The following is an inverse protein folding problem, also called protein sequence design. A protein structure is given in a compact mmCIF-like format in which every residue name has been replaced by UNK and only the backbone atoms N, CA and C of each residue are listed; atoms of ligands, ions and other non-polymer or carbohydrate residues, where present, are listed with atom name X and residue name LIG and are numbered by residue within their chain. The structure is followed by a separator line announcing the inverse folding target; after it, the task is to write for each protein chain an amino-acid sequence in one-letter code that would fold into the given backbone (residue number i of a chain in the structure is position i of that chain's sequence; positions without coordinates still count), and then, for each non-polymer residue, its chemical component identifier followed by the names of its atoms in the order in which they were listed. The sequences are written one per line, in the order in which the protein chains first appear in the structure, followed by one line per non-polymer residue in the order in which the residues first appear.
data_IF_372007656792
#
_entry.id   IF_372007656792
#
_cell.length_a   1.000
_cell.length_b   1.000
_cell.length_c   1.000
_cell.angle_alpha   90.00
_cell.angle_beta   90.00
_cell.angle_gamma   90.00
#
_symmetry.space_group_name_H-M   'P 1'
#
loop_
_entity.id
_entity.type
_entity.pdbx_description
1 polymer ?
#
# COMPACT_ATOMS: atom_id res chain seq x y z
N UNK A 1 13.32 0.46 12.19
CA UNK A 1 13.93 0.72 10.48
C UNK A 1 12.58 0.38 9.96
N UNK A 2 12.50 0.48 8.73
CA UNK A 2 11.99 -0.40 7.84
C UNK A 2 12.57 -1.84 7.15
N UNK A 3 11.60 -2.54 7.35
CA UNK A 3 12.13 -4.44 6.90
C UNK A 3 13.18 -4.43 7.84
N UNK A 4 12.36 -4.56 9.12
CA UNK A 4 12.90 -5.18 10.28
C UNK A 4 12.79 -6.20 10.45
N UNK A 5 13.63 -7.60 10.47
CA UNK A 5 12.93 -8.97 11.40
C UNK A 5 12.59 -8.56 12.40
N UNK A 6 11.58 -9.74 12.70
CA UNK A 6 11.39 -9.32 14.25
C UNK A 6 12.33 -9.81 15.70
N UNK A 7 12.69 -11.22 15.00
CA UNK A 7 13.91 -10.68 16.04
C UNK A 7 15.09 -9.19 15.86
N UNK A 8 14.98 -8.79 15.45
CA UNK A 8 15.90 -7.15 15.99
C UNK A 8 14.67 -6.42 16.56
N UNK A 9 13.68 -6.60 16.13
CA UNK A 9 12.60 -5.79 16.88
C UNK A 9 12.95 -6.25 18.65
N UNK A 10 12.25 -7.28 18.57
CA UNK A 10 12.31 -8.02 20.02
C UNK A 10 14.09 -7.81 20.98
N UNK A 11 14.99 -7.67 20.10
CA UNK A 11 16.54 -7.22 20.75
C UNK A 11 16.43 -6.52 21.27
N UNK A 12 16.11 -5.29 20.06
CA UNK A 12 15.57 -3.82 20.18
C UNK A 12 15.07 -3.89 21.74
N UNK A 13 13.58 -4.34 21.40
CA UNK A 13 12.76 -3.67 22.93
C UNK A 13 13.37 -4.58 24.27
N UNK A 14 14.07 -5.69 24.05
CA UNK A 14 14.87 -6.02 25.06
C UNK A 14 15.82 -5.07 25.82
N UNK A 15 16.93 -4.72 24.83
CA UNK A 15 17.68 -3.91 25.11
C UNK A 15 17.62 -2.45 25.19
N UNK A 16 16.51 -1.77 25.27
CA UNK A 16 15.48 -0.51 25.47
C UNK A 16 14.74 -0.63 26.61
N UNK A 17 14.81 -1.97 26.87
CA UNK A 17 12.92 -1.99 27.76
C UNK A 17 12.45 -1.62 27.31
N UNK A 18 11.58 -1.60 26.38
CA UNK A 18 10.55 -1.36 25.73
C UNK A 18 9.42 -1.50 26.49
N UNK A 19 8.17 -0.83 26.57
CA UNK A 19 7.08 -1.63 27.49
C UNK A 19 5.85 -1.84 26.72
N UNK A 20 6.29 -1.31 24.93
CA UNK A 20 4.95 -1.62 23.84
C UNK A 20 6.21 -1.75 22.46
N UNK A 21 5.31 -2.74 21.90
CA UNK A 21 5.96 -2.57 19.91
C UNK A 21 4.86 -2.09 19.30
N UNK A 22 5.17 -1.31 18.65
CA UNK A 22 4.87 -0.85 17.63
C UNK A 22 5.27 -1.07 16.26
N UNK A 23 3.93 -1.95 15.47
CA UNK A 23 4.51 -1.84 13.79
C UNK A 23 3.41 -1.55 12.90
N UNK A 24 4.07 -1.32 11.62
CA UNK A 24 2.97 -0.45 10.57
C UNK A 24 3.85 -1.00 9.27
N UNK A 25 2.42 -1.34 8.44
CA UNK A 25 2.38 -2.19 7.10
C UNK A 25 1.73 -1.39 5.98
N UNK A 26 2.80 -0.86 4.92
CA UNK A 26 1.92 0.07 4.18
C UNK A 26 1.70 -1.08 2.81
N UNK A 27 2.12 -2.16 2.67
CA UNK A 27 1.35 -3.27 1.70
C UNK A 27 0.45 -4.28 2.03
N UNK A 28 -0.18 -5.11 1.06
CA UNK A 28 -0.78 -6.06 1.45
C UNK A 28 -0.24 -7.58 2.05
N UNK A 29 1.20 -7.58 1.46
CA UNK A 29 1.73 -8.43 1.90
C UNK A 29 2.09 -8.40 3.17
N UNK A 30 2.38 -6.96 3.48
CA UNK A 30 3.07 -6.55 4.81
C UNK A 30 1.66 -6.99 6.07
N UNK A 31 0.24 -7.50 5.65
CA UNK A 31 -0.62 -7.57 7.33
C UNK A 31 -0.06 -9.16 7.14
N UNK A 32 0.38 -10.47 6.74
CA UNK A 32 0.41 -10.99 6.35
C UNK A 32 2.24 -11.37 7.31
N UNK A 33 2.85 -10.59 6.98
CA UNK A 33 4.10 -10.89 7.97
C UNK A 33 3.93 -9.86 9.03
N UNK A 34 2.73 -9.14 9.52
CA UNK A 34 2.19 -9.00 10.84
C UNK A 34 1.87 -9.69 11.61
N UNK A 35 1.42 -10.73 10.47
CA UNK A 35 0.43 -12.01 11.54
C UNK A 35 1.70 -13.22 12.10
N UNK A 36 2.48 -13.35 10.90
CA UNK A 36 3.92 -13.76 11.52
C UNK A 36 4.94 -13.00 12.72
N UNK A 37 4.91 -12.06 12.88
CA UNK A 37 5.16 -11.36 13.74
C UNK A 37 4.58 -11.70 15.01
N UNK A 38 3.47 -11.67 15.35
CA UNK A 38 2.56 -11.94 16.26
C UNK A 38 2.74 -13.03 16.79
N UNK A 39 3.06 -14.51 15.87
CA UNK A 39 2.76 -15.69 16.00
C UNK A 39 4.30 -15.92 16.82
N UNK A 40 5.24 -15.88 15.94
CA UNK A 40 6.50 -15.74 16.84
C UNK A 40 6.63 -15.61 17.82
N UNK A 41 6.32 -13.61 18.51
CA UNK A 41 5.96 -13.65 19.49
C UNK A 41 5.31 -14.15 20.90
N UNK A 42 4.11 -15.14 20.46
CA UNK A 42 3.74 -16.20 21.09
C UNK A 42 4.58 -17.42 21.27
N UNK A 43 5.00 -18.03 20.12
CA UNK A 43 5.99 -18.85 20.06
C UNK A 43 7.14 -18.96 21.13
N UNK A 44 7.81 -17.49 21.02
CA UNK A 44 8.81 -17.51 22.17
C UNK A 44 8.69 -16.82 23.80
N UNK A 45 7.21 -17.11 24.20
CA UNK A 45 6.24 -16.60 25.03
C UNK A 45 6.67 -15.45 25.71
N UNK A 46 7.03 -14.44 24.92
CA UNK A 46 6.94 -12.96 24.87
C UNK A 46 5.55 -11.76 25.08
N UNK A 47 4.76 -12.72 24.43
CA UNK A 47 3.28 -12.25 24.43
C UNK A 47 3.15 -11.51 25.38
N UNK A 48 2.69 -11.63 26.39
CA UNK A 48 2.63 -11.20 28.07
C UNK A 48 3.45 -10.18 28.50
N UNK A 49 4.41 -10.01 27.60
CA UNK A 49 5.47 -9.20 27.79
C UNK A 49 5.54 -7.86 26.88
N UNK A 50 5.13 -8.12 25.62
CA UNK A 50 5.13 -7.08 24.92
C UNK A 50 3.49 -7.07 24.38
N UNK A 51 2.91 -5.56 24.54
CA UNK A 51 1.61 -5.27 23.95
C UNK A 51 1.92 -4.51 22.67
N UNK A 52 1.22 -5.08 22.08
CA UNK A 52 1.70 -4.78 20.25
C UNK A 52 0.27 -3.35 20.06
N UNK A 53 0.84 -2.96 19.19
CA UNK A 53 0.21 -1.61 18.79
C UNK A 53 0.36 -1.80 17.15
N UNK A 54 -0.69 -1.95 16.48
CA UNK A 54 -0.22 -2.08 14.63
C UNK A 54 -0.86 -0.95 13.53
N UNK A 55 -0.46 -0.20 12.85
CA UNK A 55 -0.66 0.58 12.04
C UNK A 55 -0.58 0.70 10.37
N UNK A 56 -1.15 1.87 9.56
CA UNK A 56 -0.75 1.57 8.44
C UNK A 56 -1.44 1.49 7.21
N UNK A 57 -1.26 1.96 6.18
CA UNK A 57 -1.83 1.92 5.53
C UNK A 57 -2.85 0.49 4.88
N UNK A 58 -1.93 -0.30 5.15
CA UNK A 58 -2.35 -2.04 4.55
C UNK A 58 -3.55 -2.53 6.04
N UNK A 59 -3.43 -2.07 6.94
CA UNK A 59 -3.97 -2.85 8.11
C UNK A 59 -5.73 -1.96 8.27
N UNK A 60 -6.55 -2.82 8.53
CA UNK A 60 -7.76 -2.65 9.22
C UNK A 60 -7.92 -2.90 10.84
N UNK A 61 -8.97 -1.26 11.03
CA UNK A 61 -9.22 -1.88 12.65
C UNK A 61 -9.86 -3.33 12.11
N UNK A 62 -11.01 -3.97 11.73
CA UNK A 62 -10.86 -5.38 11.74
C UNK A 62 -10.41 -6.66 11.94
N UNK A 63 -9.15 -6.05 10.88
CA UNK A 63 -8.17 -6.93 11.11
C UNK A 63 -7.46 -7.08 12.20
N UNK A 64 -6.71 -6.15 12.80
CA UNK A 64 -6.00 -6.11 13.67
C UNK A 64 -7.03 -6.51 15.11
N UNK A 65 -8.32 -5.93 15.53
CA UNK A 65 -8.58 -6.16 16.42
C UNK A 65 -9.78 -7.16 16.91
N UNK A 66 -9.83 -8.28 15.58
CA UNK A 66 -10.65 -9.45 15.76
C UNK A 66 -9.57 -10.39 15.44
N UNK A 67 -9.75 -10.29 13.81
CA UNK A 67 -8.47 -11.93 13.70
C UNK A 67 -6.62 -11.96 13.94
N UNK A 68 -6.06 -10.69 14.26
CA UNK A 68 -4.58 -10.74 15.31
C UNK A 68 -4.99 -10.75 16.34
N UNK A 69 -6.16 -10.43 17.25
CA UNK A 69 -6.33 -10.28 18.51
C UNK A 69 -7.02 -11.91 18.36
N UNK A 70 -7.53 -12.86 18.15
CA UNK A 70 -7.71 -14.04 18.27
C UNK A 70 -6.68 -14.69 18.27
N UNK A 71 -5.22 -14.08 17.28
CA UNK A 71 -3.98 -14.91 17.19
C UNK A 71 -2.82 -14.88 18.53
N UNK A 72 -3.22 -13.40 19.07
CA UNK A 72 -2.23 -12.95 19.52
C UNK A 72 -2.39 -12.99 21.60
N UNK A 73 -1.70 -13.81 22.04
CA UNK A 73 -1.54 -14.49 23.81
C UNK A 73 -1.73 -13.50 24.05
N UNK A 74 -1.13 -11.84 23.48
CA UNK A 74 -1.09 -10.70 24.42
C UNK A 74 -2.12 -9.71 24.69
N UNK A 75 -1.67 -8.43 24.46
CA UNK A 75 -2.37 -7.32 24.11
C UNK A 75 -2.00 -6.83 22.65
N UNK A 76 -2.95 -6.61 21.45
CA UNK A 76 -2.86 -6.06 20.49
C UNK A 76 -3.55 -4.92 19.91
N UNK A 77 -3.17 -3.99 19.76
CA UNK A 77 -4.86 -2.39 19.47
C UNK A 77 -4.13 -1.94 17.77
N UNK A 78 -5.00 -1.50 17.51
CA UNK A 78 -5.11 -0.82 16.10
C UNK A 78 -5.14 0.49 16.28
N UNK A 79 -3.91 1.35 15.54
CA UNK A 79 -4.22 2.87 15.60
C UNK A 79 -4.43 3.01 14.52
N UNK A 80 -5.24 4.09 13.94
CA UNK A 80 -5.63 4.92 12.47
C UNK A 80 -4.71 5.54 12.16
N UNK A 81 -3.93 6.63 13.03
CA UNK A 81 -3.00 7.69 13.11
C UNK A 81 -2.14 7.78 13.98
N UNK A 82 -1.81 8.95 14.65
CA UNK A 82 -0.33 9.15 15.72
C UNK A 82 -1.25 9.44 16.64
N UNK A 83 -2.08 10.16 16.81
CA UNK A 83 -3.19 10.37 17.88
C UNK A 83 -3.29 9.63 18.21
N UNK A 84 -4.08 8.61 17.51
CA UNK A 84 -4.86 7.78 18.08
C UNK A 84 -3.99 6.20 18.88
N UNK A 85 -2.62 6.29 17.81
CA UNK A 85 -1.47 5.32 18.86
C UNK A 85 -1.09 6.32 19.98
N UNK A 86 -0.69 7.34 20.33
CA UNK A 86 -0.75 7.99 21.60
C UNK A 86 -1.33 7.82 22.64
N UNK A 87 -2.98 7.73 22.34
CA UNK A 87 -3.66 7.61 23.09
C UNK A 87 -3.86 6.24 23.76
N UNK A 88 -3.30 5.56 22.78
CA UNK A 88 -3.17 3.89 23.30
C UNK A 88 -2.12 3.86 24.08
N UNK A 89 -1.10 4.20 23.78
CA UNK A 89 0.32 4.36 24.09
C UNK A 89 0.11 4.68 25.83
N UNK A 90 -0.42 5.66 25.73
CA UNK A 90 -1.16 6.45 27.34
C UNK A 90 -1.93 5.66 28.43
N UNK A 91 -2.73 4.51 27.48
CA UNK A 91 -3.84 3.27 28.23
C UNK A 91 -2.74 2.29 28.73
N UNK A 92 -2.28 1.58 27.74
CA UNK A 92 -1.19 0.49 27.79
C UNK A 92 -0.19 0.56 29.14
N UNK A 93 0.37 2.01 28.89
CA UNK A 93 1.09 2.48 30.52
C UNK A 93 0.74 2.69 31.56
N UNK A 94 -1.26 3.25 31.79
CA UNK A 94 -1.38 3.56 32.70
C UNK A 94 -2.26 2.37 33.31
N UNK A 95 -2.31 1.43 32.27
CA UNK A 95 -2.82 0.35 32.44
C UNK A 95 -1.49 -1.02 33.64
N UNK A 96 -0.31 -0.63 32.84
CA UNK A 96 0.87 -1.32 33.39
C UNK A 96 1.37 -1.09 34.71
N UNK A 97 1.04 0.37 35.09
CA UNK A 97 1.66 1.12 36.08
C UNK A 97 0.16 0.97 37.05
N UNK A 98 -0.59 0.16 36.51
CA UNK A 98 -1.77 -0.36 38.02
C UNK A 98 -2.54 1.49 38.81
N UNK A 99 -2.64 2.72 37.29
CA UNK A 99 -3.46 3.47 37.68
C UNK A 99 -4.98 2.67 37.98
N UNK A 100 -5.70 3.64 39.04
CA UNK A 100 -7.37 3.10 39.39
C UNK A 100 -8.14 3.08 38.47
N UNK A 101 -8.81 2.56 38.02
CA UNK A 101 -9.63 3.05 36.63
C UNK A 101 -9.18 2.68 35.24
N UNK A 102 -7.48 3.01 35.26
CA UNK A 102 -6.97 2.95 33.48
C UNK A 102 -7.80 1.49 33.00
N UNK A 103 -8.30 1.36 31.71
CA UNK A 103 -8.47 0.70 30.48
C UNK A 103 -8.42 1.04 28.99
N UNK A 104 -8.00 -0.04 28.63
CA UNK A 104 -7.50 -0.20 27.35
C UNK A 104 -8.98 0.27 26.47
N UNK A 105 -9.13 0.82 25.01
CA UNK A 105 -10.21 1.23 24.91
C UNK A 105 -10.69 -0.66 24.34
N UNK A 106 -12.05 -0.79 24.41
CA UNK A 106 -13.34 -1.67 23.89
C UNK A 106 -13.09 -1.95 22.53
N UNK A 107 -12.37 -3.01 21.98
CA UNK A 107 -12.32 -3.80 21.19
C UNK A 107 -13.60 -3.67 20.24
N UNK A 108 -13.14 -2.71 18.70
CA UNK A 108 -14.30 -2.81 17.61
C UNK A 108 -14.44 -3.72 16.81
N UNK A 109 -14.92 -4.80 17.12
CA UNK A 109 -15.13 -6.01 16.30
C UNK A 109 -16.01 -5.83 14.84
N UNK A 110 -15.70 -6.66 13.86
CA UNK A 110 -16.61 -5.98 12.78
C UNK A 110 -17.83 -6.33 12.89
N UNK A 111 -18.69 -4.57 12.51
CA UNK A 111 -20.46 -5.17 12.72
C UNK A 111 -21.07 -6.00 11.53
N UNK A 112 -20.69 -6.25 10.41
CA UNK A 112 -21.16 -7.73 9.53
C UNK A 112 -20.08 -8.79 9.86
N UNK A 113 -21.15 -9.73 9.93
CA UNK A 113 -20.67 -11.39 9.86
C UNK A 113 -20.07 -11.34 8.65
N UNK A 114 -19.03 -11.99 9.04
CA UNK A 114 -18.50 -13.15 7.65
C UNK A 114 -19.18 -13.75 7.30
N UNK A 115 -19.71 -13.30 6.25
CA UNK A 115 -20.72 -14.12 5.25
C UNK A 115 -19.36 -15.16 4.67
N UNK A 116 -19.46 -15.90 5.52
CA UNK A 116 -18.57 -17.33 4.88
C UNK A 116 -19.56 -18.23 3.69
N UNK A 117 -19.69 -17.25 2.83
CA UNK A 117 -20.43 -17.77 1.80
C UNK A 117 -19.47 -18.96 1.23
N UNK A 118 -19.68 -19.79 1.23
CA UNK A 118 -18.46 -20.67 0.58
C UNK A 118 -18.72 -20.46 -0.46
N UNK A 119 -18.12 -19.71 -1.83
CA UNK A 119 -18.02 -19.23 -2.72
C UNK A 119 -17.36 -20.45 -3.41
N UNK A 120 -17.90 -21.95 -3.13
CA UNK A 120 -18.48 -22.97 -4.17
C UNK A 120 -19.21 -22.21 -5.05
N UNK A 121 -18.28 -21.25 -6.04
CA UNK A 121 -18.74 -21.54 -7.41
C UNK A 121 -18.30 -22.67 -8.06
N UNK A 122 -18.53 -23.48 -8.39
CA UNK A 122 -18.55 -24.10 -9.51
C UNK A 122 -17.88 -22.94 -10.81
N UNK A 123 -16.52 -23.61 -10.92
CA UNK A 123 -16.22 -22.77 -11.89
C UNK A 123 -17.43 -22.34 -13.43
N UNK A 124 -17.65 -21.32 -13.29
CA UNK A 124 -18.71 -21.21 -14.41
C UNK A 124 -18.13 -21.90 -15.49
N UNK A 125 -18.51 -22.61 -16.66
CA UNK A 125 -18.67 -23.21 -18.06
C UNK A 125 -18.43 -21.91 -18.85
N UNK A 126 -17.81 -20.65 -18.62
CA UNK A 126 -17.70 -19.60 -19.16
C UNK A 126 -16.49 -19.38 -20.10
N UNK A 127 -16.55 -18.89 -20.90
CA UNK A 127 -15.17 -18.62 -22.31
C UNK A 127 -14.26 -18.55 -21.31
N UNK A 128 -12.59 -18.85 -21.84
CA UNK A 128 -11.38 -18.58 -21.37
C UNK A 128 -10.79 -17.19 -21.77
N UNK A 129 -11.71 -16.01 -22.20
CA UNK A 129 -11.24 -15.12 -22.47
C UNK A 129 -12.47 -13.93 -22.13
N UNK A 130 -12.69 -12.86 -22.08
CA UNK A 130 -13.25 -11.62 -22.06
C UNK A 130 -14.17 -11.27 -22.79
N UNK A 131 -15.15 -10.16 -22.91
CA UNK A 131 -15.26 -9.76 -23.93
C UNK A 131 -14.55 -8.61 -24.50
N UNK A 132 -13.59 -8.26 -24.08
CA UNK A 132 -13.09 -7.06 -24.73
C UNK A 132 -12.50 -6.99 -25.92
N UNK A 133 -12.81 -6.24 -26.84
CA UNK A 133 -12.97 -5.41 -27.95
C UNK A 133 -11.11 -6.04 -28.32
N UNK A 134 -11.20 -6.77 -29.98
CA UNK A 134 -9.26 -6.94 -30.08
C UNK A 134 -9.23 -6.54 -31.70
N UNK A 135 -10.17 -6.21 -32.19
CA UNK A 135 -10.23 -4.90 -33.37
C UNK A 135 -9.73 -3.70 -33.32
N UNK A 136 -9.24 -3.10 -32.34
CA UNK A 136 -8.56 -1.61 -32.18
C UNK A 136 -7.51 -1.86 -32.76
N UNK A 137 -7.02 -0.78 -33.10
CA UNK A 137 -5.72 -0.24 -34.15
C UNK A 137 -4.92 -0.58 -33.11
N UNK A 138 -3.46 -1.31 -33.09
CA UNK A 138 -2.55 -1.58 -32.66
C UNK A 138 -2.03 0.23 -32.31
N UNK A 139 -1.29 0.30 -31.34
CA UNK A 139 -0.24 1.29 -31.21
C UNK A 139 0.78 1.13 -31.47
N UNK A 140 1.52 2.09 -32.65
CA UNK A 140 2.58 2.18 -32.60
C UNK A 140 3.61 2.91 -31.78
N UNK A 141 4.69 2.29 -31.04
CA UNK A 141 5.43 2.92 -30.04
C UNK A 141 6.49 3.74 -30.56
N UNK A 142 6.83 5.17 -30.01
CA UNK A 142 7.45 5.70 -29.95
C UNK A 142 9.26 5.28 -30.36
N UNK A 143 9.40 4.35 -29.57
CA UNK A 143 10.56 3.11 -29.92
C UNK A 143 10.47 2.08 -28.90
N UNK A 144 11.61 1.08 -29.49
CA UNK A 144 11.44 -0.04 -28.48
C UNK A 144 12.78 -0.50 -27.83
N UNK A 145 12.53 -1.04 -26.71
CA UNK A 145 13.43 -1.73 -25.48
C UNK A 145 13.34 -0.56 -24.81
N UNK A 146 14.55 -0.18 -24.28
CA UNK A 146 13.99 0.92 -22.58
C UNK A 146 15.27 2.20 -22.94
N UNK A 147 14.25 2.52 -22.53
CA UNK A 147 15.04 4.58 -21.97
C UNK A 147 15.17 4.76 -20.63
N UNK A 148 16.07 5.57 -20.36
CA UNK A 148 16.46 5.96 -18.65
C UNK A 148 16.92 7.40 -18.83
N UNK A 149 15.95 8.21 -18.04
CA UNK A 149 15.99 9.62 -17.48
C UNK A 149 16.46 9.84 -16.48
N UNK A 150 17.58 10.68 -16.31
CA UNK A 150 17.82 10.95 -14.58
C UNK A 150 17.80 12.36 -14.86
N UNK A 151 17.71 12.74 -13.64
CA UNK A 151 17.61 14.33 -12.88
C UNK A 151 16.91 15.21 -13.79
N UNK A 152 15.67 14.88 -13.98
CA UNK A 152 14.34 15.13 -14.10
C UNK A 152 14.09 16.55 -13.44
N UNK A 153 14.05 17.57 -13.63
CA UNK A 153 14.03 18.87 -13.24
C UNK A 153 12.46 18.79 -12.72
N UNK A 154 12.91 19.51 -10.89
CA UNK A 154 11.77 19.82 -10.07
C UNK A 154 10.66 20.07 -10.49
N UNK A 155 10.33 21.31 -11.37
CA UNK A 155 9.71 22.04 -11.77
C UNK A 155 8.45 21.33 -12.90
N UNK A 156 8.90 20.24 -13.57
CA UNK A 156 8.69 19.41 -14.65
C UNK A 156 7.30 18.44 -13.78
N UNK A 157 7.98 18.27 -12.76
CA UNK A 157 6.48 17.39 -12.07
C UNK A 157 6.12 17.95 -10.83
N UNK A 158 6.62 18.79 -9.91
CA UNK A 158 6.40 19.57 -9.15
C UNK A 158 4.84 20.58 -9.08
N UNK A 159 4.54 20.95 -10.27
CA UNK A 159 2.82 20.87 -10.47
C UNK A 159 1.97 19.69 -10.87
N UNK A 160 2.22 18.27 -10.82
CA UNK A 160 1.31 17.30 -10.49
C UNK A 160 1.00 16.66 -9.38
N UNK A 161 1.53 17.67 -8.34
CA UNK A 161 1.29 16.84 -7.09
C UNK A 161 -0.09 17.12 -6.53
N UNK A 162 -0.71 16.10 -6.16
CA UNK A 162 -1.82 16.53 -5.47
C UNK A 162 -1.90 16.83 -4.38
N UNK A 163 -2.02 18.06 -4.32
CA UNK A 163 -2.35 18.90 -2.99
C UNK A 163 -3.40 18.80 -2.00
N UNK A 164 -4.37 17.54 -2.77
CA UNK A 164 -5.75 17.77 -1.50
C UNK A 164 -5.29 16.34 -1.24
N UNK A 165 -4.34 15.35 -1.57
CA UNK A 165 -3.84 14.18 -1.12
C UNK A 165 -2.54 14.63 0.13
N UNK A 166 -1.65 15.85 -0.75
CA UNK A 166 -1.12 16.12 0.12
C UNK A 166 -1.61 16.79 1.54
N UNK A 167 -1.94 17.86 1.55
CA UNK A 167 -2.60 19.02 2.73
C UNK A 167 -3.31 18.01 3.33
N UNK A 168 -4.36 17.46 2.55
CA UNK A 168 -5.57 17.04 3.73
C UNK A 168 -5.21 15.62 4.93
N UNK A 169 -4.01 14.34 3.59
CA UNK A 169 -3.64 13.03 3.69
C UNK A 169 -2.59 13.45 4.80
N UNK A 170 -1.78 14.24 3.83
CA UNK A 170 -0.53 13.28 4.54
C UNK A 170 -0.15 14.68 5.76
N UNK A 171 -0.53 16.11 5.69
CA UNK A 171 -0.24 17.06 6.49
C UNK A 171 -1.20 17.10 7.88
N UNK A 172 -2.61 17.16 7.79
CA UNK A 172 -3.53 16.63 8.15
C UNK A 172 -4.46 17.79 8.54
N UNK A 173 -4.14 18.75 7.49
CA UNK A 173 -4.52 20.00 7.20
C UNK A 173 -6.14 19.74 7.35
N UNK A 174 -6.55 20.50 8.35
CA UNK A 174 -8.54 19.95 8.39
C UNK A 174 -8.95 21.40 9.09
N UNK A 175 -10.42 22.00 8.45
CA UNK A 175 -10.90 23.00 8.73
C UNK A 175 -11.17 22.48 10.42
N UNK A 176 -11.39 23.49 11.60
CA UNK A 176 -12.29 23.32 12.68
C UNK A 176 -13.68 23.17 12.60
N UNK A 177 -13.47 22.04 13.46
CA UNK A 177 -14.41 20.92 14.08
C UNK A 177 -15.85 22.15 14.29
N UNK A 178 -15.69 23.33 15.15
CA UNK A 178 -16.28 24.39 15.48
C UNK A 178 -16.18 25.71 14.68
N UNK A 179 -17.13 26.01 14.17
CA UNK A 179 -17.08 26.57 12.77
C UNK A 179 -16.74 28.53 13.02
N UNK A 180 -16.03 28.58 13.93
CA UNK A 180 -15.22 30.02 14.61
C UNK A 180 -14.10 29.98 13.50
N UNK A 181 -13.36 28.86 13.00
CA UNK A 181 -12.31 28.81 12.20
C UNK A 181 -12.06 28.98 11.30
N UNK A 182 -10.90 29.39 10.36
CA UNK A 182 -10.41 29.06 8.68
C UNK A 182 -11.51 27.94 8.12
N UNK A 183 -11.71 28.37 6.89
CA UNK A 183 -11.97 27.36 5.33
C UNK A 183 -11.00 26.06 5.85
N UNK A 184 -10.81 25.06 5.13
CA UNK A 184 -10.05 24.30 4.36
C UNK A 184 -9.78 24.94 3.28
N UNK A 185 -10.36 25.95 2.42
CA UNK A 185 -9.33 26.56 1.06
C UNK A 185 -8.44 27.83 2.09
N UNK A 186 -9.06 28.34 3.21
CA UNK A 186 -7.96 29.67 3.92
C UNK A 186 -6.79 28.77 4.43
N UNK A 187 -7.10 27.66 4.83
CA UNK A 187 -5.81 26.85 5.42
C UNK A 187 -4.93 26.76 4.31
N UNK A 188 -5.28 26.32 3.12
CA UNK A 188 -4.64 25.84 1.91
C UNK A 188 -3.47 27.02 1.41
N UNK A 189 -4.39 27.96 1.20
CA UNK A 189 -3.71 29.32 0.99
C UNK A 189 -2.73 29.99 1.65
N UNK A 190 -2.83 29.94 2.93
CA UNK A 190 -2.06 30.86 3.97
C UNK A 190 -1.25 30.01 4.56
N UNK A 191 -1.19 28.66 4.76
CA UNK A 191 0.00 27.43 5.51
C UNK A 191 0.35 26.78 4.68
N UNK A 192 -0.70 26.10 3.77
CA UNK A 192 -0.38 25.13 2.97
C UNK A 192 0.94 24.92 1.77
N UNK A 193 0.13 25.99 0.66
CA UNK A 193 0.97 26.12 -0.11
C UNK A 193 2.32 27.41 -0.19
N UNK A 194 2.20 28.00 0.81
CA UNK A 194 3.52 28.59 1.35
C UNK A 194 4.80 27.53 2.17
N UNK A 195 4.29 26.84 2.62
CA UNK A 195 5.21 25.75 3.20
C UNK A 195 5.56 25.07 2.29
N UNK A 196 4.52 24.22 1.19
CA UNK A 196 5.02 23.45 0.33
C UNK A 196 6.15 24.62 -0.63
N UNK A 197 5.90 25.79 -1.12
CA UNK A 197 6.66 26.41 -1.90
C UNK A 197 8.12 26.41 -1.28
N UNK A 198 8.18 26.56 0.19
CA UNK A 198 9.51 26.88 0.73
C UNK A 198 9.72 25.67 0.92
N UNK A 199 9.62 24.28 0.78
CA UNK A 199 10.17 23.20 0.58
C UNK A 199 10.90 22.56 -0.23
N UNK A 200 9.65 23.12 -1.39
CA UNK A 200 10.58 22.65 -3.05
C UNK A 200 11.49 23.57 -3.37
N UNK A 201 11.21 24.87 -2.56
CA UNK A 201 12.99 25.66 -2.84
C UNK A 201 13.88 25.01 -2.41
N UNK A 202 13.68 24.78 -1.10
CA UNK A 202 15.06 23.84 -0.28
C UNK A 202 15.06 22.77 -1.21
N UNK A 203 14.25 21.68 -1.56
CA UNK A 203 14.93 20.61 -2.34
C UNK A 203 15.61 21.38 -3.79
N UNK A 204 14.97 22.22 -4.13
CA UNK A 204 15.80 22.71 -5.29
C UNK A 204 17.36 22.81 -5.29
N UNK A 205 16.98 24.05 -4.02
CA UNK A 205 18.35 24.77 -3.97
C UNK A 205 19.32 23.77 -3.41
N UNK A 206 19.20 22.67 -1.88
CA UNK A 206 20.12 21.66 -1.56
C UNK A 206 20.25 20.18 -2.59
N UNK A 207 19.55 20.39 -3.88
CA UNK A 207 19.59 19.48 -4.83
C UNK A 207 19.49 17.75 -3.88
N UNK A 208 18.03 17.99 -3.41
CA UNK A 208 18.06 16.42 -2.05
C UNK A 208 17.25 15.71 -2.74
N UNK A 209 17.23 16.07 -4.50
CA UNK A 209 15.85 14.79 -5.04
C UNK A 209 16.87 14.96 -6.41
N UNK A 210 17.31 13.39 -7.40
CA UNK A 210 17.20 12.90 -8.55
C UNK A 210 16.10 11.86 -8.94
N UNK A 211 15.08 12.43 -9.46
CA UNK A 211 14.29 12.61 -10.29
C UNK A 211 14.99 11.56 -11.10
N UNK A 212 13.79 9.89 -11.36
CA UNK A 212 15.04 9.30 -12.65
C UNK A 212 13.49 8.41 -12.96
N UNK A 213 13.56 8.11 -14.39
CA UNK A 213 12.37 6.97 -14.97
C UNK A 213 13.19 5.93 -15.98
N UNK A 214 13.14 4.94 -15.75
CA UNK A 214 13.08 3.90 -16.72
C UNK A 214 11.87 3.56 -17.17
N UNK A 215 11.93 3.95 -18.41
CA UNK A 215 10.41 3.05 -19.30
C UNK A 215 11.15 2.65 -20.60
N UNK A 216 9.94 1.95 -21.22
CA UNK A 216 10.43 1.54 -22.47
C UNK A 216 8.79 0.00 -22.83
N UNK A 217 8.60 0.27 -24.18
CA UNK A 217 7.83 -0.52 -25.24
C UNK A 217 8.24 -2.15 -25.64
N UNK A 218 7.80 -3.36 -25.67
CA UNK A 218 8.29 -3.95 -26.00
C UNK A 218 6.75 -4.99 -26.59
N UNK A 219 7.52 -6.15 -27.36
CA UNK A 219 6.70 -6.67 -28.48
C UNK A 219 5.71 -7.88 -27.29
N UNK A 220 4.71 -7.85 -27.59
CA UNK A 220 3.82 -8.60 -26.49
C UNK A 220 2.89 -9.38 -26.99
N UNK A 221 2.12 -10.26 -26.54
CA UNK A 221 1.24 -11.23 -26.89
C UNK A 221 0.19 -11.80 -25.58
N UNK A 222 -1.10 -12.22 -26.21
CA UNK A 222 -1.77 -13.01 -24.79
C UNK A 222 -2.12 -14.16 -24.76
N UNK A 223 -1.70 -14.68 -24.02
CA UNK A 223 -2.69 -16.52 -23.68
C UNK A 223 -3.05 -17.49 -22.67
N UNK A 224 -3.89 -17.14 -22.54
CA UNK A 224 -5.17 -17.01 -21.31
C UNK A 224 -5.15 -15.95 -20.78
N UNK A 225 -4.28 -16.51 -19.66
CA UNK A 225 -4.15 -14.86 -18.29
C UNK A 225 -2.64 -14.37 -18.34
N UNK A 226 -2.02 -15.15 -19.48
CA UNK A 226 -0.76 -14.54 -19.39
C UNK A 226 -0.62 -13.17 -19.81
N UNK A 227 0.11 -12.65 -20.19
CA UNK A 227 0.71 -11.09 -21.02
C UNK A 227 2.20 -11.55 -21.09
N UNK A 228 2.50 -12.32 -22.54
CA UNK A 228 4.05 -12.43 -22.61
C UNK A 228 4.61 -11.75 -23.35
N UNK A 229 6.12 -11.30 -22.60
CA UNK A 229 6.77 -10.43 -23.59
C UNK A 229 7.75 -11.35 -24.54
N UNK A 230 7.84 -10.73 -25.38
CA UNK A 230 8.55 -10.98 -26.75
C UNK A 230 9.89 -10.42 -26.78
N UNK A 231 11.01 -11.03 -27.35
CA UNK A 231 12.13 -10.46 -27.70
C UNK A 231 12.21 -10.29 -29.08
N UNK A 232 13.90 -9.49 -29.60
CA UNK A 232 12.97 -9.12 -30.91
C UNK A 232 13.06 -10.54 -31.91
N UNK A 233 13.48 -11.88 -31.82
CA UNK A 233 13.63 -12.31 -32.24
C UNK A 233 11.94 -13.25 -32.45
N UNK A 234 11.17 -12.92 -31.80
CA UNK A 234 9.98 -13.20 -31.12
C UNK A 234 9.61 -14.68 -30.27
N UNK A 235 10.52 -14.86 -29.32
CA UNK A 235 10.82 -16.07 -28.11
C UNK A 235 10.35 -15.17 -27.55
N UNK A 236 10.06 -15.61 -26.04
CA UNK A 236 9.31 -15.19 -24.85
C UNK A 236 10.45 -15.36 -24.17
N UNK A 237 10.23 -13.67 -23.58
CA UNK A 237 11.14 -12.95 -22.69
C UNK A 237 11.24 -13.22 -21.66
N UNK A 238 9.77 -12.87 -20.74
CA UNK A 238 9.26 -12.85 -19.59
C UNK A 238 7.33 -12.88 -19.65
N UNK A 239 6.77 -13.50 -18.46
CA UNK A 239 4.91 -13.76 -18.14
C UNK A 239 4.96 -13.15 -17.36
N UNK A 240 3.95 -12.11 -17.44
CA UNK A 240 3.06 -11.89 -15.98
C UNK A 240 1.72 -12.50 -16.33
N UNK A 241 1.31 -13.37 -14.99
CA UNK A 241 0.02 -13.79 -15.08
C UNK A 241 -0.41 -13.16 -14.01
N UNK A 242 -2.07 -12.75 -14.82
CA UNK A 242 -2.62 -11.97 -14.12
C UNK A 242 -4.33 -12.29 -13.49
N UNK A 243 -4.53 -12.28 -12.54
CA UNK A 243 -6.02 -12.91 -11.97
C UNK A 243 -6.83 -12.12 -12.93
N UNK A 244 -8.01 -13.61 -13.09
CA UNK A 244 -9.46 -13.15 -14.06
C UNK A 244 -10.19 -12.77 -12.81
N UNK A 245 -11.27 -11.85 -13.22
CA UNK A 245 -12.91 -11.93 -11.98
C UNK A 245 -13.09 -13.02 -12.39
N UNK A 246 -13.80 -13.20 -11.16
CA UNK A 246 -14.41 -14.84 -11.05
C UNK A 246 -16.28 -14.66 -11.03
N UNK A 247 -16.26 -13.39 -11.20
CA UNK A 247 -17.75 -12.88 -11.41
C UNK A 247 -18.66 -11.78 -12.50
N UNK A 248 -19.49 -11.56 -13.08
CA UNK A 248 -19.58 -10.95 -14.14
C UNK A 248 -18.66 -10.75 -15.69
N UNK A 249 -17.88 -9.78 -16.17
CA UNK A 249 -17.25 -9.95 -17.61
C UNK A 249 -16.54 -10.98 -17.14
N UNK A 250 -15.58 -11.21 -16.29
CA UNK A 250 -14.91 -12.38 -16.05
C UNK A 250 -13.11 -11.42 -16.49
N UNK A 251 -13.42 -10.39 -16.48
CA UNK A 251 -11.85 -9.19 -16.83
C UNK A 251 -10.77 -9.96 -16.52
N UNK A 252 -9.97 -9.55 -17.88
CA UNK A 252 -8.06 -10.01 -16.84
C UNK A 252 -7.72 -8.95 -17.43
N UNK A 253 -6.25 -8.44 -17.30
CA UNK A 253 -5.97 -7.86 -17.93
C UNK A 253 -4.66 -8.23 -19.04
N UNK A 254 -4.75 -9.45 -19.10
CA UNK A 254 -4.15 -9.98 -20.38
C UNK A 254 -5.19 -9.83 -21.90
N UNK A 255 -6.17 -9.94 -21.51
CA UNK A 255 -7.68 -9.45 -22.44
C UNK A 255 -7.17 -8.32 -23.42
N UNK A 256 -6.70 -7.34 -22.53
CA UNK A 256 -6.69 -6.26 -23.20
C UNK A 256 -5.55 -6.28 -24.39
N UNK A 257 -4.57 -7.03 -24.35
CA UNK A 257 -3.69 -7.17 -25.61
C UNK A 257 -4.07 -8.21 -26.56
N UNK A 258 -3.37 -8.14 -27.97
CA UNK A 258 -3.41 -9.51 -28.74
C UNK A 258 -3.49 -10.71 -28.70
N UNK A 259 -4.48 -11.45 -28.97
CA UNK A 259 -3.94 -13.07 -28.39
C UNK A 259 -3.10 -13.86 -29.28
N UNK A 260 -2.12 -15.07 -29.04
CA UNK A 260 -0.97 -14.99 -29.66
C UNK A 260 -1.57 -16.13 -30.72
N UNK A 261 -2.80 -16.56 -30.74
CA UNK A 261 -3.33 -17.12 -32.18
C UNK A 261 -4.13 -16.20 -33.03
N UNK A 262 -4.25 -14.78 -33.10
CA UNK A 262 -4.40 -13.74 -33.90
C UNK A 262 -3.10 -13.34 -34.81
N UNK A 263 -2.77 -13.94 -34.68
CA UNK A 263 -0.86 -14.17 -35.09
C UNK A 263 -0.27 -12.55 -35.23
N UNK A 264 -0.91 -11.48 -34.37
CA UNK A 264 -0.66 -10.48 -34.53
C UNK A 264 0.50 -9.95 -32.98
N UNK A 265 1.51 -9.36 -32.92
CA UNK A 265 2.38 -8.79 -32.18
C UNK A 265 1.49 -7.72 -31.60
N UNK A 266 1.36 -7.19 -30.31
CA UNK A 266 1.07 -5.64 -29.67
C UNK A 266 2.09 -5.51 -28.54
N UNK A 267 1.81 -4.33 -28.54
CA UNK A 267 2.80 -3.57 -27.31
C UNK A 267 2.60 -3.47 -25.91
N UNK A 268 2.79 -3.47 -25.01
CA UNK A 268 3.38 -3.21 -23.76
C UNK A 268 4.13 -2.09 -23.64
N UNK A 269 3.66 -0.81 -22.70
CA UNK A 269 4.64 -0.10 -21.93
C UNK A 269 4.00 -0.22 -20.74
N UNK A 270 6.13 -0.20 -19.74
CA UNK A 270 6.21 -0.17 -18.71
C UNK A 270 7.59 0.11 -18.52
N UNK A 271 6.95 1.14 -16.83
CA UNK A 271 7.98 2.27 -16.47
C UNK A 271 8.26 1.96 -14.87
N UNK A 272 9.22 2.26 -14.65
CA UNK A 272 9.35 2.29 -12.90
C UNK A 272 10.38 4.14 -12.87
N UNK A 273 9.69 4.45 -11.72
CA UNK A 273 10.16 5.74 -11.48
C UNK A 273 10.69 6.25 -9.87
N UNK A 274 11.59 7.22 -9.68
CA UNK A 274 11.43 7.08 -8.48
C UNK A 274 11.98 8.95 -8.59
N UNK A 275 11.77 9.47 -6.81
CA UNK A 275 12.02 11.36 -7.08
C UNK A 275 13.28 11.18 -6.27
N UNK A 276 14.07 9.95 -5.63
CA UNK A 276 15.53 10.02 -5.61
C UNK A 276 15.70 8.39 -4.56
#
# INVERSE_FOLDING_TARGET
GIKQPVAAILDAAAEHKADVIGMSGLLVKSTVIMKENLQELNQRQMAADYPVILGGAALTRAYVEQDLHEIYEGEVRYARDAFEGLRLMDALIAVKRGVPGARLPELKQRRVPKRDTPVAVEEPEGPSRSDVAVDNPLPTPPFWGTRVIKGIQLKEYASWLDEGALFKGQWGLKQARTGHGPTYEELVESEGRPRLRGLLDELQTKNLLEAAVVYGYFPCVSKGDDLIILNDDGSERTRFTFPRQRRGRRLCLADFFRPEESGETDVVGLQVVTVG
#
